data_IF_646037253095
#
_entry.id   IF_646037253095
#
_cell.length_a   1.000
_cell.length_b   1.000
_cell.length_c   1.000
_cell.angle_alpha   90.00
_cell.angle_beta   90.00
_cell.angle_gamma   90.00
#
_symmetry.space_group_name_H-M   'P 1'
#
loop_
_entity.id
_entity.type
_entity.pdbx_description
1 polymer ?
#
# COMPACT_ATOMS: atom_id res chain seq x y z
N UNK A 1 -28.58 7.86 -7.52
CA UNK A 1 -28.20 6.64 -6.62
C UNK A 1 -27.10 6.67 -5.28
N UNK A 2 -27.29 5.87 -4.32
CA UNK A 2 -26.49 6.41 -3.17
C UNK A 2 -25.05 5.99 -3.43
N UNK A 3 -24.31 6.78 -3.01
CA UNK A 3 -23.20 6.38 -2.68
C UNK A 3 -22.82 5.68 -1.78
N UNK A 4 -21.24 5.02 -1.52
CA UNK A 4 -21.64 3.99 -0.80
C UNK A 4 -20.43 4.75 0.19
N UNK A 5 -20.14 3.89 1.50
CA UNK A 5 -18.88 4.34 2.32
C UNK A 5 -18.38 3.53 3.55
N UNK A 6 -17.13 2.58 3.74
CA UNK A 6 -16.65 2.30 4.74
C UNK A 6 -15.40 2.48 5.45
N UNK A 7 -14.76 2.23 6.58
CA UNK A 7 -13.67 2.58 6.94
C UNK A 7 -12.71 1.32 7.43
N UNK A 8 -11.83 1.35 7.48
CA UNK A 8 -10.89 0.23 7.30
C UNK A 8 -9.40 0.49 7.98
N UNK A 9 -9.42 -0.50 8.80
CA UNK A 9 -7.42 -0.31 9.72
C UNK A 9 -6.76 -0.48 8.73
N UNK A 10 -5.60 0.31 9.36
CA UNK A 10 -4.12 0.21 8.28
C UNK A 10 -3.67 0.22 9.19
N UNK A 11 -1.80 0.08 8.70
CA UNK A 11 -0.83 0.41 9.41
C UNK A 11 -0.32 1.81 9.44
N UNK A 12 -1.15 2.59 8.46
CA UNK A 12 -1.30 4.10 8.23
C UNK A 12 -2.44 4.55 9.28
N UNK A 13 -3.11 4.21 9.58
CA UNK A 13 -4.38 4.51 10.26
C UNK A 13 -5.81 3.74 9.61
N UNK A 14 -7.08 4.46 10.53
CA UNK A 14 -7.90 3.78 9.34
C UNK A 14 -8.19 4.95 8.16
N UNK A 15 -8.58 4.06 7.08
CA UNK A 15 -8.85 4.29 5.93
C UNK A 15 -10.32 4.88 5.56
N UNK A 16 -10.89 5.66 5.20
CA UNK A 16 -12.39 5.93 4.22
C UNK A 16 -12.29 6.03 3.55
N UNK A 17 -13.34 5.29 2.86
CA UNK A 17 -12.91 4.68 1.41
C UNK A 17 -14.89 5.18 1.17
N UNK A 18 -14.64 6.01 -0.43
CA UNK A 18 -16.27 5.98 -1.14
C UNK A 18 -16.12 5.78 -2.14
N UNK A 19 -17.50 5.07 -2.30
CA UNK A 19 -17.65 4.37 -3.64
C UNK A 19 -18.92 5.28 -4.43
N UNK A 20 -18.87 5.45 -5.39
CA UNK A 20 -20.33 5.30 -6.52
C UNK A 20 -20.91 4.44 -6.18
N UNK A 21 -22.55 4.35 -6.89
CA UNK A 21 -23.43 3.41 -7.00
C UNK A 21 -23.35 1.98 -7.80
N UNK A 22 -22.12 2.44 -8.19
CA UNK A 22 -21.46 1.10 -9.17
C UNK A 22 -20.70 0.75 -8.60
N UNK A 23 -20.00 0.81 -7.07
CA UNK A 23 -18.92 0.50 -6.74
C UNK A 23 -17.61 1.04 -7.03
N UNK A 24 -17.54 2.03 -8.22
CA UNK A 24 -16.36 2.37 -8.58
C UNK A 24 -15.41 3.57 -7.11
N UNK A 25 -14.63 3.09 -7.07
CA UNK A 25 -14.21 4.18 -5.13
C UNK A 25 -13.81 5.61 -5.90
N UNK A 26 -14.58 6.41 -5.34
CA UNK A 26 -14.11 7.60 -5.49
C UNK A 26 -13.44 8.43 -4.60
N UNK A 27 -12.86 7.88 -3.13
CA UNK A 27 -11.55 8.76 -2.17
C UNK A 27 -11.27 7.22 -1.88
N UNK A 28 -9.87 7.38 -1.37
CA UNK A 28 -9.82 6.90 -0.18
C UNK A 28 -8.39 8.27 0.77
N UNK A 29 -8.96 8.04 1.73
CA UNK A 29 -8.80 9.10 2.68
C UNK A 29 -8.40 8.98 3.78
N UNK A 30 -7.19 9.48 4.74
CA UNK A 30 -6.41 9.28 6.20
C UNK A 30 -6.84 10.46 6.69
N UNK A 31 -6.86 9.82 7.96
CA UNK A 31 -7.27 10.94 9.35
C UNK A 31 -6.20 12.29 9.54
N UNK A 32 -7.10 13.95 9.44
CA UNK A 32 -6.12 14.87 8.86
C UNK A 32 -5.76 14.93 7.71
N UNK A 33 -5.98 14.23 6.46
CA UNK A 33 -6.12 14.65 5.45
C UNK A 33 -6.44 16.24 5.33
N UNK A 34 -5.69 16.76 4.55
CA UNK A 34 -5.94 18.23 4.06
C UNK A 34 -6.69 17.65 2.90
N UNK A 35 -7.87 18.39 2.49
CA UNK A 35 -8.98 18.24 2.25
C UNK A 35 -9.55 16.82 1.61
N UNK A 36 -9.12 15.85 2.57
CA UNK A 36 -10.02 14.56 2.56
C UNK A 36 -11.39 14.34 2.64
N UNK A 37 -12.06 13.38 2.54
CA UNK A 37 -13.57 13.21 2.83
C UNK A 37 -13.15 12.99 4.23
N UNK A 38 -14.86 13.28 4.68
CA UNK A 38 -15.58 13.42 5.90
C UNK A 38 -16.62 13.03 5.94
N UNK A 39 -16.89 11.64 6.43
CA UNK A 39 -19.00 11.35 5.81
C UNK A 39 -19.07 12.74 7.58
N UNK A 40 -20.36 13.08 7.56
CA UNK A 40 -20.91 14.26 7.50
C UNK A 40 -22.93 13.71 7.84
N UNK A 41 -23.28 13.88 8.53
CA UNK A 41 -24.44 13.97 8.91
C UNK A 41 -25.47 14.81 7.60
N UNK A 42 -26.30 13.95 6.82
CA UNK A 42 -26.56 14.58 5.86
C UNK A 42 -25.86 14.37 4.36
N UNK A 43 -24.94 13.19 4.59
CA UNK A 43 -24.30 12.98 3.16
C UNK A 43 -25.10 11.93 3.12
N UNK A 44 -26.16 12.12 1.29
CA UNK A 44 -26.83 10.82 0.80
C UNK A 44 -25.69 9.78 0.53
N UNK A 45 -24.47 9.11 1.83
CA UNK A 45 -24.01 8.10 1.64
C UNK A 45 -24.42 7.09 2.81
N UNK A 46 -24.66 5.57 2.04
CA UNK A 46 -24.76 4.46 2.77
C UNK A 46 -23.48 3.38 2.70
N UNK A 47 -23.54 3.91 4.58
CA UNK A 47 -23.07 3.17 5.26
C UNK A 47 -22.47 1.21 4.31
N UNK A 48 -21.83 0.65 3.93
CA UNK A 48 -21.68 -0.34 3.37
C UNK A 48 -20.69 -0.84 3.03
N UNK A 49 -20.12 -1.86 3.45
CA UNK A 49 -18.32 -2.35 3.08
C UNK A 49 -18.61 -3.68 2.04
N UNK A 50 -19.75 -4.09 1.48
CA UNK A 50 -19.59 -4.80 0.04
C UNK A 50 -19.35 -4.44 -1.17
N UNK A 51 -19.67 -3.05 -1.56
CA UNK A 51 -18.68 -2.76 -2.74
C UNK A 51 -17.39 -2.20 -2.29
N UNK A 52 -16.81 -2.59 -1.39
CA UNK A 52 -15.41 -2.19 -1.07
C UNK A 52 -14.31 -3.82 -0.73
N UNK A 53 -14.75 -4.65 -0.82
CA UNK A 53 -14.65 -6.26 -0.51
C UNK A 53 -13.45 -6.39 -1.00
N UNK A 54 -12.93 -5.78 -2.58
CA UNK A 54 -12.17 -6.35 -3.51
C UNK A 54 -10.86 -5.14 -2.83
N UNK A 55 -11.57 -3.78 -2.57
CA UNK A 55 -10.34 -2.94 -2.40
C UNK A 55 -9.64 -3.10 -0.58
N UNK A 56 -10.59 -3.76 -0.21
CA UNK A 56 -9.88 -4.44 0.93
C UNK A 56 -9.01 -5.10 1.21
N UNK A 57 -9.29 -6.59 0.50
CA UNK A 57 -8.30 -7.17 -0.03
C UNK A 57 -6.75 -6.56 -0.83
N UNK A 58 -7.18 -5.99 -1.57
CA UNK A 58 -5.90 -5.48 -2.47
C UNK A 58 -5.30 -4.78 -1.13
N UNK A 59 -5.84 -3.86 -0.84
CA UNK A 59 -4.96 -3.23 0.44
C UNK A 59 -4.45 -3.68 1.57
N UNK A 60 -4.95 -4.84 1.67
CA UNK A 60 -4.34 -5.70 2.50
C UNK A 60 -3.23 -6.66 2.00
N UNK A 61 -3.32 -7.08 1.03
CA UNK A 61 -1.65 -7.79 0.14
C UNK A 61 -1.01 -6.58 0.05
N UNK A 62 -1.15 -5.24 -0.35
CA UNK A 62 -0.43 -3.83 -0.71
C UNK A 62 0.53 -3.43 0.87
N UNK A 63 -0.04 -3.67 1.89
CA UNK A 63 0.23 -3.66 3.38
C UNK A 63 1.23 -4.57 3.72
N UNK A 64 1.06 -5.57 3.25
CA UNK A 64 1.35 -6.95 3.31
C UNK A 64 2.93 -7.29 2.88
N UNK A 65 3.44 -6.63 1.29
CA UNK A 65 4.30 -6.30 0.60
C UNK A 65 4.03 -7.38 -0.36
N UNK A 66 2.78 -8.18 -0.16
CA UNK A 66 2.40 -8.94 -1.63
C UNK A 66 1.75 -8.50 -2.65
N UNK A 67 1.10 -7.01 -2.68
CA UNK A 67 0.85 -6.27 -4.25
C UNK A 67 1.25 -5.21 -4.27
N UNK A 68 2.00 -4.97 -5.44
CA UNK A 68 2.56 -3.81 -6.21
C UNK A 68 1.81 -3.18 -7.02
N UNK A 69 0.28 -3.66 -7.42
CA UNK A 69 0.00 -2.80 -8.57
C UNK A 69 -1.85 -3.13 -8.20
N UNK A 70 -2.03 -1.59 -7.88
CA UNK A 70 -3.55 -1.84 -7.67
C UNK A 70 -4.67 -2.30 -9.18
N UNK A 71 -5.54 -3.06 -9.03
CA UNK A 71 -6.90 -3.39 -10.13
C UNK A 71 -7.96 -3.21 -9.56
N UNK A 72 -8.43 -1.76 -9.46
CA UNK A 72 -9.70 -1.27 -9.14
C UNK A 72 -10.71 -0.14 -10.00
N UNK A 73 -11.59 -0.24 -9.81
CA UNK A 73 -12.65 0.55 -10.70
C UNK A 73 -12.16 1.83 -10.24
N UNK A 74 -11.54 2.69 -10.76
CA UNK A 74 -11.28 4.20 -9.77
C UNK A 74 -12.48 5.02 -10.73
N UNK A 75 -12.99 6.32 -9.71
CA UNK A 75 -13.56 7.29 -10.50
C UNK A 75 -13.31 8.80 -9.46
N UNK A 76 -12.08 9.16 -10.01
CA UNK A 76 -12.02 10.64 -9.42
C UNK A 76 -12.26 11.69 -10.11
N UNK A 77 -12.61 13.03 -9.72
CA UNK A 77 -13.50 13.90 -9.86
C UNK A 77 -12.36 14.84 -10.47
N UNK A 78 -12.10 15.47 -10.93
CA UNK A 78 -11.20 16.77 -10.89
C UNK A 78 -11.38 17.82 -12.33
N UNK A 79 -10.71 18.86 -12.48
CA UNK A 79 -10.39 19.84 -13.57
C UNK A 79 -9.30 19.08 -14.29
N UNK A 80 -9.56 19.70 -15.86
CA UNK A 80 -8.85 18.82 -16.98
C UNK A 80 -7.20 18.55 -16.67
N UNK A 81 -6.92 19.71 -15.66
CA UNK A 81 -5.61 19.69 -15.19
C UNK A 81 -5.12 19.42 -14.21
N UNK A 82 -6.03 18.66 -13.25
CA UNK A 82 -6.06 17.81 -11.95
C UNK A 82 -5.95 16.57 -12.76
N UNK A 83 -6.60 16.34 -13.62
CA UNK A 83 -6.90 15.15 -14.04
C UNK A 83 -5.35 14.53 -14.80
N UNK A 84 -5.09 15.50 -16.11
CA UNK A 84 -3.72 14.93 -16.92
C UNK A 84 -2.46 15.23 -15.73
N UNK A 85 -2.72 15.53 -14.54
CA UNK A 85 -1.12 15.66 -13.26
C UNK A 85 -1.38 14.40 -12.51
N UNK A 86 -2.37 13.89 -12.91
CA UNK A 86 -3.00 12.52 -11.58
C UNK A 86 -2.87 11.38 -12.79
N UNK A 87 -2.94 10.93 -13.70
CA UNK A 87 -2.74 10.40 -14.75
C UNK A 87 -0.99 10.31 -15.13
N UNK A 88 -0.53 11.00 -15.25
CA UNK A 88 1.59 11.15 -14.58
C UNK A 88 1.81 10.62 -13.60
N UNK A 89 0.83 10.56 -11.96
CA UNK A 89 0.83 10.27 -10.91
C UNK A 89 0.34 8.43 -11.22
N UNK A 90 -0.16 8.25 -11.75
CA UNK A 90 -0.25 6.69 -12.03
C UNK A 90 0.43 5.71 -12.70
N UNK A 91 1.43 6.58 -13.69
CA UNK A 91 2.22 6.20 -14.11
C UNK A 91 3.71 5.96 -13.13
N UNK A 92 3.76 6.28 -11.96
CA UNK A 92 4.68 5.96 -11.30
C UNK A 92 4.52 4.91 -10.66
N UNK A 93 6.10 3.82 -11.05
CA UNK A 93 5.61 2.28 -10.24
C UNK A 93 5.88 2.54 -9.02
N UNK A 94 5.64 1.16 -8.58
CA UNK A 94 5.92 0.97 -6.76
C UNK A 94 7.63 0.73 -6.73
N UNK A 95 8.04 1.27 -5.96
CA UNK A 95 9.04 1.08 -5.48
C UNK A 95 10.28 2.12 -6.06
N UNK A 96 9.64 2.97 -6.43
CA UNK A 96 10.13 4.24 -7.47
C UNK A 96 9.76 5.46 -6.61
N UNK A 97 10.70 6.47 -6.73
CA UNK A 97 10.03 7.68 -6.91
C UNK A 97 10.16 8.90 -7.90
N UNK A 98 9.98 10.04 -7.53
CA UNK A 98 9.82 10.54 -9.22
C UNK A 98 9.89 12.28 -8.22
N UNK A 99 9.81 13.35 -9.15
CA UNK A 99 9.96 14.75 -8.91
C UNK A 99 9.05 15.60 -8.72
N UNK A 100 8.33 16.49 -7.76
CA UNK A 100 7.44 17.54 -8.54
C UNK A 100 8.00 17.99 -10.04
N UNK A 101 8.81 18.58 -10.15
CA UNK A 101 9.42 19.23 -11.36
C UNK A 101 9.29 17.71 -12.53
N UNK A 102 9.24 16.98 -12.83
CA UNK A 102 9.32 15.66 -13.52
C UNK A 102 7.99 15.15 -13.80
N UNK A 103 7.18 15.30 -12.84
CA UNK A 103 5.49 15.20 -13.06
C UNK A 103 4.83 16.85 -13.75
N UNK A 104 5.71 17.74 -13.72
CA UNK A 104 5.87 19.03 -14.47
C UNK A 104 6.38 19.19 -15.88
N UNK A 105 6.73 18.55 -16.09
CA UNK A 105 7.86 18.32 -17.24
C UNK A 105 6.69 17.13 -18.33
N UNK A 106 6.27 15.72 -17.58
CA UNK A 106 5.41 15.25 -17.84
C UNK A 106 3.85 15.35 -18.13
N UNK A 107 3.56 16.60 -17.85
CA UNK A 107 2.52 17.19 -17.71
C UNK A 107 2.16 18.25 -19.20
N UNK A 108 3.69 18.51 -19.20
CA UNK A 108 3.83 19.93 -20.38
C UNK A 108 3.49 21.28 -19.72
N UNK A 109 3.49 21.27 -18.54
CA UNK A 109 3.32 22.69 -17.46
C UNK A 109 5.21 22.91 -17.69
N UNK A 110 4.99 24.24 -17.80
CA UNK A 110 6.56 24.85 -17.58
C UNK A 110 6.78 25.47 -16.02
N UNK A 111 8.15 25.78 -15.80
CA UNK A 111 8.67 25.71 -14.44
C UNK A 111 7.90 26.75 -13.58
N UNK A 112 7.44 27.51 -13.98
CA UNK A 112 6.66 28.34 -13.25
C UNK A 112 5.53 27.84 -12.52
N UNK A 113 4.83 26.85 -13.52
CA UNK A 113 3.83 26.07 -12.86
C UNK A 113 3.76 24.97 -11.63
N UNK A 114 4.99 25.12 -11.65
CA UNK A 114 5.16 23.73 -10.81
C UNK A 114 5.00 23.74 -9.07
N UNK A 115 4.51 25.04 -8.58
CA UNK A 115 3.78 25.09 -7.77
C UNK A 115 1.90 24.67 -7.91
N UNK A 116 1.42 25.33 -8.93
CA UNK A 116 0.29 24.61 -9.32
C UNK A 116 -0.01 23.17 -9.16
N UNK A 117 0.87 22.37 -9.98
CA UNK A 117 1.48 21.22 -10.31
C UNK A 117 1.65 20.64 -8.65
N UNK A 118 2.15 20.91 -7.38
CA UNK A 118 1.92 20.37 -6.38
C UNK A 118 0.26 20.81 -5.37
N UNK A 119 -0.25 21.64 -6.14
CA UNK A 119 -1.74 21.82 -5.45
C UNK A 119 -2.91 20.80 -6.66
N UNK A 120 -2.03 20.46 -7.44
CA UNK A 120 -2.89 19.34 -7.74
C UNK A 120 -3.02 17.59 -7.47
N UNK A 121 -1.29 17.15 -7.55
CA UNK A 121 -0.42 16.54 -6.15
C UNK A 121 -1.23 16.55 -5.23
N UNK A 122 -1.42 17.57 -4.20
CA UNK A 122 -2.41 17.71 -3.08
C UNK A 122 -3.67 17.11 -3.18
N UNK A 123 -3.81 17.60 -3.97
CA UNK A 123 -5.58 17.57 -4.16
C UNK A 123 -6.39 16.30 -5.05
N UNK A 124 -5.18 15.18 -4.72
CA UNK A 124 -5.23 13.72 -4.71
C UNK A 124 -6.81 12.91 -3.94
N UNK A 125 -8.05 12.46 -4.60
CA UNK A 125 -8.67 12.17 -3.84
C UNK A 125 -8.68 10.74 -3.12
N UNK A 126 -7.08 10.16 -3.81
CA UNK A 126 -7.21 8.30 -3.80
C UNK A 126 -5.81 8.26 -3.14
N UNK A 127 -5.81 8.81 -2.15
CA UNK A 127 -4.62 8.40 -1.37
C UNK A 127 -3.88 6.92 -1.68
N UNK A 128 -2.88 6.66 -1.36
CA UNK A 128 -1.68 5.07 -1.64
C UNK A 128 -2.40 4.54 -2.87
N UNK A 129 -3.54 4.18 -3.54
CA UNK A 129 -3.90 3.89 -5.01
C UNK A 129 -3.04 5.00 -5.88
N UNK A 130 -3.52 5.99 -5.83
CA UNK A 130 -2.26 6.91 -6.58
C UNK A 130 -1.83 7.54 -6.15
N UNK A 131 -0.18 7.26 -6.25
CA UNK A 131 0.43 7.00 -5.40
C UNK A 131 1.36 8.46 -5.34
N UNK A 132 1.04 9.52 -4.94
CA UNK A 132 1.34 10.68 -4.79
C UNK A 132 2.16 10.80 -3.46
N UNK A 133 2.61 9.68 -2.67
CA UNK A 133 3.48 9.91 -1.36
C UNK A 133 5.05 9.55 -2.04
N UNK A 134 4.98 8.60 -3.80
CA UNK A 134 6.17 8.84 -4.24
C UNK A 134 6.67 10.34 -4.88
N UNK A 135 6.48 11.14 -5.07
CA UNK A 135 6.62 12.17 -5.42
C UNK A 135 7.64 13.37 -4.18
N UNK A 136 8.95 12.86 -4.69
CA UNK A 136 9.63 14.31 -3.31
C UNK A 136 10.40 15.38 -4.05
N UNK A 137 11.10 16.10 -3.55
CA UNK A 137 12.07 17.06 -3.91
C UNK A 137 13.03 16.89 -4.78
N UNK A 138 13.42 17.87 -5.54
CA UNK A 138 14.39 17.62 -6.43
C UNK A 138 15.92 17.21 -6.02
N UNK A 139 15.75 17.55 -4.43
CA UNK A 139 17.59 17.54 -3.88
C UNK A 139 17.02 16.21 -3.12
N UNK A 140 16.11 15.23 -3.06
CA UNK A 140 15.98 14.05 -2.35
C UNK A 140 14.79 14.51 -1.47
N UNK A 141 14.82 15.36 -0.62
CA UNK A 141 13.49 15.78 0.24
C UNK A 141 12.40 15.26 0.37
N UNK A 142 11.89 14.77 1.43
CA UNK A 142 10.58 14.36 2.01
C UNK A 142 10.15 15.42 2.27
N UNK A 143 9.18 16.29 1.22
CA UNK A 143 8.23 17.32 0.95
C UNK A 143 6.81 17.02 0.91
N UNK A 144 5.84 17.40 1.76
CA UNK A 144 4.80 17.20 0.84
C UNK A 144 3.76 15.97 0.84
N UNK A 145 2.86 15.83 1.87
CA UNK A 145 1.79 14.50 1.33
C UNK A 145 0.61 15.26 2.08
N UNK A 146 -0.29 15.26 1.33
CA UNK A 146 -1.98 15.39 1.98
C UNK A 146 -2.63 14.83 3.49
N UNK A 147 -1.81 13.35 3.45
CA UNK A 147 -2.03 12.58 4.74
C UNK A 147 -0.38 12.58 6.07
N UNK A 148 -0.08 13.97 5.87
CA UNK A 148 1.64 13.85 7.04
C UNK A 148 2.62 13.40 6.17
N UNK A 149 4.03 13.94 6.48
CA UNK A 149 5.39 12.89 6.19
C UNK A 149 5.39 12.00 6.59
N UNK A 150 4.72 11.50 8.29
CA UNK A 150 4.97 10.20 8.71
C UNK A 150 4.89 9.10 8.44
N UNK A 151 3.45 9.20 7.26
CA UNK A 151 2.81 8.40 7.01
C UNK A 151 3.71 7.93 4.82
N UNK A 152 3.64 9.17 4.73
CA UNK A 152 4.88 9.28 3.72
C UNK A 152 5.91 8.38 3.78
N UNK A 153 6.83 8.41 4.69
CA UNK A 153 7.85 7.96 5.30
C UNK A 153 7.75 6.04 5.26
N UNK A 154 6.68 6.23 6.24
CA UNK A 154 6.18 4.79 6.08
C UNK A 154 5.80 3.93 5.27
N UNK A 155 4.99 4.16 4.17
CA UNK A 155 4.55 4.17 2.68
C UNK A 155 5.71 4.24 1.72
N UNK A 156 6.72 4.76 1.70
CA UNK A 156 7.74 4.72 1.35
C UNK A 156 8.94 3.29 1.61
N UNK A 157 9.04 3.89 2.64
CA UNK A 157 9.71 2.25 3.57
C UNK A 157 9.33 0.56 3.13
N UNK A 158 7.86 0.77 3.46
CA UNK A 158 7.09 -0.63 2.72
C UNK A 158 7.55 -1.06 1.17
N UNK A 159 7.41 0.19 0.22
CA UNK A 159 7.71 -0.09 -1.00
C UNK A 159 9.63 0.04 -1.22
N UNK A 160 10.20 -0.11 -0.33
CA UNK A 160 11.69 -0.55 0.01
C UNK A 160 12.59 0.38 -0.76
N UNK A 161 12.13 2.10 -1.00
CA UNK A 161 12.54 2.97 -1.02
C UNK A 161 13.23 4.23 -0.14
N UNK A 162 12.67 3.48 1.45
CA UNK A 162 14.05 3.83 2.30
C UNK A 162 13.83 2.73 3.13
N UNK A 163 15.12 2.81 3.63
CA UNK A 163 15.49 1.80 4.71
C UNK A 163 14.97 2.03 5.95
N UNK A 164 13.92 1.37 5.98
CA UNK A 164 13.15 1.06 7.16
C UNK A 164 14.12 0.94 8.58
N UNK A 165 13.75 1.80 9.70
CA UNK A 165 14.02 1.61 11.27
C UNK A 165 12.90 0.52 11.42
N UNK A 166 13.17 -0.83 11.75
CA UNK A 166 12.09 -2.26 11.77
C UNK A 166 10.96 -1.73 12.22
N UNK A 167 10.29 -2.31 10.81
CA UNK A 167 8.61 -2.98 11.51
C UNK A 167 8.74 -4.32 11.58
N UNK A 168 9.14 -4.77 13.23
CA UNK A 168 8.78 -5.64 14.01
C UNK A 168 7.88 -4.89 14.54
N UNK A 169 6.26 -5.39 14.62
CA UNK A 169 5.75 -5.79 15.83
C UNK A 169 4.38 -5.08 15.70
N UNK A 170 3.25 -5.75 15.19
CA UNK A 170 1.83 -5.87 15.16
C UNK A 170 1.46 -7.00 15.71
N UNK A 171 0.93 -6.93 16.38
CA UNK A 171 0.78 -8.25 17.73
C UNK A 171 -0.61 -9.24 16.79
N UNK A 172 -0.39 -10.21 16.62
CA UNK A 172 -1.36 -11.52 16.22
C UNK A 172 -1.93 -11.27 17.29
N UNK A 173 -3.81 -10.89 16.73
CA UNK A 173 -4.12 -11.57 17.73
C UNK A 173 -4.84 -12.96 17.77
N UNK A 174 -4.99 -13.24 18.97
CA UNK A 174 -4.61 -14.53 19.35
C UNK A 174 -5.54 -15.40 18.39
N UNK A 175 -5.10 -16.80 17.89
CA UNK A 175 -6.10 -17.40 17.36
C UNK A 175 -6.85 -18.33 18.73
N UNK A 176 -8.51 -17.84 17.86
CA UNK A 176 -9.30 -18.68 19.05
C UNK A 176 -9.66 -19.80 18.18
N UNK A 177 -9.34 -21.04 18.16
CA UNK A 177 -9.52 -22.57 17.34
C UNK A 177 -10.37 -23.13 18.29
N UNK A 178 -11.40 -24.02 17.28
CA UNK A 178 -12.47 -24.30 17.85
C UNK A 178 -12.49 -25.39 18.66
N UNK A 179 -12.70 -25.52 19.83
CA UNK A 179 -13.28 -26.99 20.20
C UNK A 179 -13.61 -28.07 19.77
N UNK A 180 -12.48 -28.93 20.20
CA UNK A 180 -12.61 -30.30 19.70
C UNK A 180 -11.52 -31.39 20.48
N UNK A 181 -12.12 -31.76 21.74
CA UNK A 181 -11.13 -32.73 22.66
C UNK A 181 -11.18 -34.12 21.58
N UNK A 182 -9.87 -35.02 22.48
CA UNK A 182 -10.15 -35.52 23.45
C UNK A 182 -8.88 -36.19 23.98
N UNK A 183 -9.28 -36.38 24.93
CA UNK A 183 -8.17 -36.68 25.91
C UNK A 183 -7.76 -37.92 25.92
N UNK A 184 -6.26 -38.30 25.98
CA UNK A 184 -5.46 -39.43 26.81
C UNK A 184 -4.15 -39.57 27.13
N UNK A 185 -2.97 -39.01 27.66
CA UNK A 185 -1.61 -39.33 27.80
C UNK A 185 -1.29 -40.68 28.32
N UNK A 186 -0.64 -41.66 27.83
CA UNK A 186 0.02 -42.59 28.55
C UNK A 186 1.20 -42.86 28.26
N UNK A 187 2.21 -42.44 28.86
CA UNK A 187 4.26 -42.69 28.87
C UNK A 187 4.37 -43.80 28.64
N UNK A 188 4.99 -44.21 27.66
CA UNK A 188 6.79 -44.63 28.31
C UNK A 188 7.71 -44.58 27.68
N UNK A 189 9.09 -44.62 28.45
CA UNK A 189 10.28 -44.28 28.19
C UNK A 189 10.99 -45.56 27.14
N UNK A 190 12.81 -45.24 26.93
CA UNK A 190 13.66 -45.89 26.36
C UNK A 190 13.71 -46.57 25.62
N UNK A 191 14.60 -46.29 24.47
CA UNK A 191 16.04 -47.05 24.24
C UNK A 191 16.84 -46.29 23.29
N UNK A 192 18.42 -46.38 23.93
CA UNK A 192 19.62 -46.05 23.53
C UNK A 192 20.01 -47.26 22.62
N UNK A 193 20.72 -46.70 21.21
CA UNK A 193 21.14 -47.30 20.45
C UNK A 193 22.21 -46.80 19.69
N UNK A 194 23.72 -46.62 19.81
CA UNK A 194 25.04 -46.15 19.11
C UNK A 194 25.06 -45.71 17.30
N UNK A 195 25.41 -44.51 17.72
CA UNK A 195 26.71 -44.53 16.43
C UNK A 195 26.70 -45.55 15.22
N UNK A 196 27.14 -44.74 14.17
CA UNK A 196 27.60 -45.01 13.06
C UNK A 196 28.22 -43.44 12.41
N UNK A 197 29.52 -43.40 11.79
CA UNK A 197 29.99 -41.84 11.26
C UNK A 197 29.54 -41.88 9.90
N UNK A 198 30.42 -40.68 9.04
CA UNK A 198 29.90 -40.72 7.65
C UNK A 198 30.91 -41.48 6.44
N UNK A 199 30.62 -41.44 5.41
CA UNK A 199 31.48 -42.22 4.15
C UNK A 199 31.05 -40.79 3.16
N UNK A 200 32.43 -41.16 2.34
CA UNK A 200 32.97 -39.45 2.22
C UNK A 200 32.49 -38.74 0.54
N UNK A 201 33.22 -38.07 0.72
CA UNK A 201 32.94 -36.81 -0.87
C UNK A 201 33.77 -37.25 -1.71
N UNK A 202 32.80 -37.51 -2.83
CA UNK A 202 33.72 -37.79 -4.20
C UNK A 202 33.45 -36.11 -5.18
N UNK A 203 34.66 -35.41 -5.64
CA UNK A 203 35.15 -34.67 -5.92
C UNK A 203 35.20 -34.93 -7.28
N UNK A 204 34.73 -34.95 -8.51
CA UNK A 204 35.07 -34.83 -9.70
C UNK A 204 34.91 -33.38 -10.66
N UNK A 205 36.21 -32.43 -10.40
CA UNK A 205 36.32 -31.61 -10.85
C UNK A 205 36.33 -31.66 -12.59
N UNK A 206 36.95 -30.73 -13.31
CA UNK A 206 36.96 -30.66 -14.81
C UNK A 206 36.07 -30.69 -16.11
N UNK A 207 35.90 -29.90 -17.16
CA UNK A 207 36.16 -28.47 -17.69
C UNK A 207 35.89 -29.99 -19.35
N UNK A 208 35.59 -29.03 -20.09
CA UNK A 208 35.98 -27.41 -20.75
C UNK A 208 34.83 -27.28 -21.66
N UNK A 209 35.25 -25.67 -22.05
CA UNK A 209 35.25 -25.05 -23.28
C UNK A 209 34.36 -25.29 -24.75
N UNK A 210 33.70 -24.65 -24.85
CA UNK A 210 33.94 -23.23 -26.35
C UNK A 210 34.21 -23.96 -27.73
N UNK A 211 33.76 -23.38 -28.42
CA UNK A 211 33.88 -22.09 -28.54
C UNK A 211 32.79 -21.00 -28.97
#
# INVERSE_FOLDING_TARGET
MPAYWTEVASPVGPLLLTAAADGALTSLSVPGQKGGRTVRDGDHWRADPGPFREAVAQLGAYFAGELTAFRLPLRAEGTAFRTKVWDALDAVPYGTTTTYGAIAARVGASRAAVRAVGGAIGANPLLILRPCHRVIGADGSLTGYAGGLERKTRLLALEGVLEGEGVLGAGQPANTAPSHAPVISRQANSSVSTLQPPEPIADRTAATASP
#
